data_IF_920020343659
#
_entry.id   IF_920020343659
#
_cell.length_a   1.000
_cell.length_b   1.000
_cell.length_c   1.000
_cell.angle_alpha   90.00
_cell.angle_beta   90.00
_cell.angle_gamma   90.00
#
_symmetry.space_group_name_H-M   'P 1'
#
loop_
_entity.id
_entity.type
_entity.pdbx_description
1 polymer ?
#
# COMPACT_ATOMS: atom_id res chain seq x y z
N UNK A 1 -39.49 -5.44 -3.28
CA UNK A 1 -38.02 -5.23 -3.97
C UNK A 1 -37.00 -5.19 -3.05
N UNK A 2 -36.28 -6.21 -2.28
CA UNK A 2 -35.44 -5.86 -0.91
C UNK A 2 -34.22 -4.68 -1.67
N UNK A 3 -34.27 -3.94 -1.38
CA UNK A 3 -32.79 -2.65 -1.18
C UNK A 3 -31.82 -3.92 -1.20
N UNK A 4 -30.83 -4.44 -1.69
CA UNK A 4 -29.56 -4.81 -1.83
C UNK A 4 -28.58 -3.60 -0.68
N UNK A 5 -28.70 -4.08 0.46
CA UNK A 5 -27.62 -3.13 1.34
C UNK A 5 -26.19 -3.09 0.66
N UNK A 6 -25.66 -1.83 0.99
CA UNK A 6 -24.38 -1.45 0.25
C UNK A 6 -23.52 -2.26 1.24
N UNK A 7 -22.29 -3.08 0.25
CA UNK A 7 -21.21 -3.84 1.24
C UNK A 7 -20.55 -2.47 1.54
N UNK A 8 -20.46 -1.42 1.30
CA UNK A 8 -19.55 -0.25 1.95
C UNK A 8 -19.86 0.50 3.18
N UNK A 9 -19.35 -0.12 4.41
CA UNK A 9 -19.64 0.18 5.25
C UNK A 9 -19.39 1.83 5.55
N UNK A 10 -18.42 2.60 5.23
CA UNK A 10 -18.04 3.89 5.44
C UNK A 10 -19.54 4.35 4.68
N UNK A 11 -20.23 3.96 3.81
CA UNK A 11 -21.97 4.94 4.06
C UNK A 11 -22.44 4.24 5.04
N UNK A 12 -22.55 3.94 5.43
CA UNK A 12 -23.30 3.54 7.11
C UNK A 12 -22.60 4.27 8.09
N UNK A 13 -21.92 5.49 8.12
CA UNK A 13 -21.56 6.28 8.65
C UNK A 13 -21.85 8.01 8.08
N UNK A 14 -22.52 9.08 9.36
CA UNK A 14 -22.84 9.97 8.70
C UNK A 14 -21.30 10.88 8.19
N UNK A 15 -22.32 11.95 7.32
CA UNK A 15 -21.54 13.05 6.13
C UNK A 15 -20.51 13.25 7.44
N UNK A 16 -20.61 13.69 8.49
CA UNK A 16 -19.76 14.30 9.29
C UNK A 16 -18.62 13.78 9.90
N UNK A 17 -19.21 12.93 10.09
CA UNK A 17 -18.21 11.44 10.64
C UNK A 17 -16.59 10.87 9.74
N UNK A 18 -17.50 11.74 8.53
CA UNK A 18 -16.01 11.33 7.54
C UNK A 18 -15.03 12.52 7.15
N UNK A 19 -15.40 13.67 7.79
CA UNK A 19 -14.24 13.90 7.89
C UNK A 19 -12.81 14.21 8.77
N UNK A 20 -12.41 12.81 8.90
CA UNK A 20 -11.98 12.57 9.73
C UNK A 20 -10.20 11.91 9.43
N UNK A 21 -9.99 12.64 8.60
CA UNK A 21 -8.79 13.07 8.61
C UNK A 21 -8.39 14.24 9.81
N UNK A 22 -7.22 14.22 10.44
CA UNK A 22 -6.65 14.78 11.28
C UNK A 22 -5.18 15.05 11.22
N UNK A 23 -4.57 16.08 11.03
CA UNK A 23 -3.28 16.67 10.74
C UNK A 23 -2.51 16.94 11.98
N UNK A 24 -1.55 16.08 12.54
CA UNK A 24 -0.71 16.82 13.40
C UNK A 24 0.85 17.12 13.11
N UNK A 25 1.27 18.50 13.48
CA UNK A 25 2.44 19.21 12.40
C UNK A 25 3.84 19.74 13.74
N UNK A 26 4.51 19.11 13.84
CA UNK A 26 5.74 19.34 15.17
C UNK A 26 6.91 20.09 14.06
N UNK A 27 7.11 21.61 13.72
CA UNK A 27 8.42 21.47 13.13
C UNK A 27 8.07 21.61 10.84
N UNK A 28 8.65 20.23 10.85
CA UNK A 28 8.66 19.92 9.37
C UNK A 28 8.12 18.51 9.74
N UNK A 29 7.98 17.83 10.64
CA UNK A 29 7.52 16.67 10.72
C UNK A 29 5.69 16.91 11.14
N UNK A 30 5.14 16.30 10.09
CA UNK A 30 3.51 16.09 9.61
C UNK A 30 3.33 14.13 10.20
N UNK A 31 2.42 14.66 10.40
CA UNK A 31 1.49 13.12 10.86
C UNK A 31 -0.26 13.38 10.34
N UNK A 32 -0.41 12.40 9.46
CA UNK A 32 -2.04 12.54 8.77
C UNK A 32 -2.71 11.37 9.50
N UNK A 33 -3.48 11.64 9.89
CA UNK A 33 -4.67 10.40 10.15
C UNK A 33 -5.72 10.18 9.61
N UNK A 34 -6.27 8.93 8.82
CA UNK A 34 -7.45 8.90 8.10
C UNK A 34 -8.11 7.39 8.38
N UNK A 35 -8.98 7.77 8.30
CA UNK A 35 -9.91 6.62 8.81
C UNK A 35 -11.02 5.41 8.06
N UNK A 36 -11.22 6.60 6.68
CA UNK A 36 -12.09 6.02 5.40
C UNK A 36 -11.39 5.23 4.53
N UNK A 37 -11.88 4.13 3.58
CA UNK A 37 -10.96 3.32 2.72
C UNK A 37 -11.15 4.54 1.75
N UNK A 38 -11.84 4.81 0.79
CA UNK A 38 -11.50 5.95 0.28
C UNK A 38 -10.87 7.07 0.07
N UNK A 39 -10.79 7.58 1.15
CA UNK A 39 -9.78 8.73 1.80
C UNK A 39 -8.33 8.12 1.57
N UNK A 40 -8.58 7.06 2.86
CA UNK A 40 -6.90 6.63 2.37
C UNK A 40 -6.43 6.31 1.09
N UNK A 41 -7.85 5.58 0.57
CA UNK A 41 -6.92 5.48 -1.19
C UNK A 41 -6.58 6.19 -2.07
N UNK A 42 -7.47 8.14 -1.82
CA UNK A 42 -7.17 9.00 -2.26
C UNK A 42 -5.71 9.76 -1.55
N UNK A 43 -5.53 9.56 -0.30
CA UNK A 43 -4.31 9.84 0.37
C UNK A 43 -3.36 9.65 -0.56
N UNK A 44 -3.22 8.22 -0.02
CA UNK A 44 -2.09 7.17 -0.75
C UNK A 44 -1.73 7.71 -2.47
N UNK A 45 -2.32 8.25 -2.94
CA UNK A 45 -2.58 8.37 -4.90
C UNK A 45 -2.15 9.37 -4.48
N UNK A 46 -2.24 10.61 -3.40
CA UNK A 46 -1.86 12.19 -3.36
C UNK A 46 -0.88 12.17 -2.90
N UNK A 47 -0.01 11.04 -2.19
CA UNK A 47 1.37 10.77 -1.82
C UNK A 47 2.61 10.30 -2.80
N UNK A 48 2.10 9.41 -3.61
CA UNK A 48 2.12 8.97 -5.26
C UNK A 48 2.62 10.43 -5.76
N UNK A 49 1.63 10.71 -6.13
CA UNK A 49 2.15 12.45 -7.11
C UNK A 49 2.38 13.33 -6.51
N UNK A 50 3.34 13.24 -5.46
CA UNK A 50 4.57 14.18 -5.02
C UNK A 50 5.40 14.55 -5.94
N UNK A 51 6.05 15.87 -6.26
CA UNK A 51 6.89 15.89 -6.95
C UNK A 51 8.21 15.27 -6.41
N UNK A 52 8.51 14.83 -5.18
CA UNK A 52 9.48 14.51 -4.83
C UNK A 52 9.37 12.88 -4.41
N UNK A 53 8.29 12.58 -4.83
CA UNK A 53 8.09 11.16 -4.92
C UNK A 53 8.59 10.47 -6.31
N UNK A 54 9.87 9.57 -6.71
CA UNK A 54 10.26 9.21 -7.71
C UNK A 54 9.79 7.43 -7.31
N UNK A 55 10.28 7.10 -6.48
CA UNK A 55 9.96 5.52 -6.09
C UNK A 55 9.14 5.14 -4.78
N UNK A 56 8.32 3.95 -4.86
CA UNK A 56 7.61 3.58 -3.86
C UNK A 56 7.96 1.67 -3.36
N UNK A 57 8.06 1.84 -1.94
CA UNK A 57 8.13 0.59 -1.69
C UNK A 57 7.43 0.21 -0.84
N UNK A 58 7.56 -1.48 -0.51
CA UNK A 58 6.31 -1.22 0.59
C UNK A 58 6.55 -2.78 1.25
N UNK A 59 5.82 -3.40 2.04
CA UNK A 59 5.18 -4.73 2.26
C UNK A 59 3.79 -4.20 2.60
N UNK A 60 2.84 -5.37 1.68
CA UNK A 60 1.40 -5.37 2.02
C UNK A 60 0.58 -6.52 1.99
N UNK A 61 0.17 -7.00 2.53
CA UNK A 61 -0.31 -8.31 3.15
C UNK A 61 -1.25 -8.48 1.30
N UNK A 62 -1.92 -7.96 1.26
CA UNK A 62 -2.93 -8.35 -0.31
C UNK A 62 -3.02 -6.74 -1.00
N UNK A 63 -2.70 -7.40 -2.37
CA UNK A 63 -2.11 -5.96 -3.23
C UNK A 63 -3.42 -6.60 -4.49
N UNK A 64 -4.32 -5.30 -5.01
CA UNK A 64 -5.10 -5.54 -6.16
C UNK A 64 -5.90 -4.52 -6.09
N UNK A 65 -5.67 -3.29 -5.45
CA UNK A 65 -6.29 -2.24 -6.07
C UNK A 65 -5.92 -1.42 -7.20
N UNK A 66 -6.81 -1.83 -8.19
CA UNK A 66 -6.08 -1.35 -9.89
C UNK A 66 -5.70 0.24 -9.69
N UNK A 67 -6.76 1.10 -8.97
CA UNK A 67 -6.49 2.44 -8.92
C UNK A 67 -5.00 2.98 -8.62
N UNK A 68 -4.60 2.51 -7.68
CA UNK A 68 -3.28 2.71 -6.72
C UNK A 68 -2.22 2.29 -7.67
N UNK A 69 -2.68 0.93 -7.92
CA UNK A 69 -1.25 -0.14 -9.04
C UNK A 69 -1.10 1.30 -10.49
N UNK A 70 -2.53 1.65 -11.09
CA UNK A 70 -2.44 2.47 -12.01
C UNK A 70 -1.53 3.54 -11.85
N UNK A 71 -2.28 4.51 -10.61
CA UNK A 71 -1.24 4.87 -10.39
C UNK A 71 0.12 5.09 -10.51
N UNK A 72 0.68 3.99 -9.47
CA UNK A 72 2.31 3.71 -9.20
C UNK A 72 2.89 3.21 -10.81
N UNK A 73 2.31 2.71 -11.75
CA UNK A 73 2.37 2.77 -12.93
C UNK A 73 2.78 4.07 -13.94
N UNK A 74 2.18 4.95 -13.65
CA UNK A 74 2.12 5.70 -14.41
C UNK A 74 2.58 7.35 -14.21
N UNK A 75 2.79 6.90 -12.71
CA UNK A 75 3.84 8.31 -12.21
C UNK A 75 5.15 8.05 -11.55
N UNK A 76 5.31 6.76 -11.35
CA UNK A 76 6.57 6.59 -10.50
C UNK A 76 8.20 5.77 -11.24
N UNK A 77 9.23 6.14 -11.47
CA UNK A 77 9.98 5.66 -12.10
C UNK A 77 10.02 3.88 -11.18
N UNK A 78 9.81 3.39 -10.22
CA UNK A 78 9.46 2.13 -9.89
C UNK A 78 9.28 1.80 -8.68
N UNK A 79 8.56 0.89 -8.82
CA UNK A 79 7.98 0.04 -7.60
C UNK A 79 8.86 -1.33 -7.33
N UNK A 80 8.95 -1.77 -6.17
CA UNK A 80 8.98 -3.07 -5.24
C UNK A 80 8.32 -3.11 -4.28
N UNK A 81 7.52 -4.15 -4.23
CA UNK A 81 6.32 -4.30 -3.29
C UNK A 81 5.99 -6.17 -3.02
N UNK A 82 6.45 -6.32 -1.93
CA UNK A 82 6.36 -7.64 -1.15
C UNK A 82 4.76 -7.74 -0.40
N UNK A 83 4.45 -8.86 -0.84
CA UNK A 83 3.22 -9.29 -0.46
C UNK A 83 3.17 -10.28 -0.25
N UNK A 84 1.99 -11.05 0.10
CA UNK A 84 1.86 -12.59 1.04
C UNK A 84 1.41 -13.40 -0.55
N UNK A 85 1.89 -14.79 -0.56
CA UNK A 85 1.31 -15.53 -1.83
C UNK A 85 0.72 -16.42 -1.04
N UNK A 86 -0.75 -15.50 -2.37
CA UNK A 86 -2.02 -16.23 -2.04
C UNK A 86 -2.49 -16.50 -3.39
N UNK A 87 -3.87 -16.90 -3.54
CA UNK A 87 -5.24 -17.05 -4.87
C UNK A 87 -5.10 -15.37 -5.35
N UNK A 88 -5.07 -14.29 -4.38
CA UNK A 88 -5.61 -13.24 -4.73
C UNK A 88 -3.93 -12.18 -5.72
N UNK A 89 -2.75 -12.79 -5.50
CA UNK A 89 -1.73 -12.09 -6.31
C UNK A 89 -1.60 -13.17 -7.31
N UNK A 90 -2.02 -14.35 -7.50
CA UNK A 90 -2.44 -15.19 -8.52
C UNK A 90 -3.43 -15.07 -9.60
N UNK A 91 -4.25 -14.15 -9.13
CA UNK A 91 -5.39 -13.92 -10.01
C UNK A 91 -5.09 -12.71 -11.68
N UNK A 92 -5.40 -13.70 -12.55
CA UNK A 92 -4.73 -12.96 -14.14
C UNK A 92 -4.95 -11.62 -13.71
N UNK A 93 -6.11 -10.95 -13.37
CA UNK A 93 -6.21 -9.24 -13.59
C UNK A 93 -5.14 -8.32 -12.09
N UNK A 94 -4.71 -8.90 -11.66
CA UNK A 94 -3.93 -8.71 -10.66
C UNK A 94 -2.25 -9.03 -11.49
N UNK A 95 -2.33 -9.89 -11.65
CA UNK A 95 -0.90 -10.00 -13.30
C UNK A 95 -0.85 -8.53 -13.75
N UNK A 96 -1.69 -8.65 -14.50
CA UNK A 96 -1.62 -7.65 -15.69
C UNK A 96 -1.47 -6.28 -15.46
N UNK A 97 -1.86 -5.76 -13.84
CA UNK A 97 -2.25 -4.70 -13.26
C UNK A 97 -0.29 -4.79 -12.97
N UNK A 98 0.42 -5.80 -11.94
CA UNK A 98 1.77 -5.96 -12.03
C UNK A 98 2.90 -5.64 -13.21
N UNK A 99 2.13 -6.27 -14.26
CA UNK A 99 2.96 -6.26 -15.43
C UNK A 99 3.47 -4.68 -15.55
N UNK A 100 2.14 -3.74 -15.34
CA UNK A 100 2.27 -2.66 -15.97
C UNK A 100 3.68 -1.48 -14.73
N UNK A 101 3.98 -2.28 -13.75
CA UNK A 101 4.56 -1.90 -12.78
C UNK A 101 6.16 -1.80 -13.23
N UNK A 102 7.40 -1.16 -13.12
CA UNK A 102 8.76 -1.07 -12.83
C UNK A 102 9.40 -1.36 -11.85
N UNK A 103 10.34 -2.20 -11.93
CA UNK A 103 11.00 -2.20 -10.50
C UNK A 103 11.88 -1.58 -10.33
N UNK A 104 12.40 -1.13 -9.12
CA UNK A 104 13.34 -0.24 -8.62
C UNK A 104 14.70 -1.15 -7.96
N UNK A 105 14.07 -2.06 -7.30
CA UNK A 105 15.12 -3.16 -6.27
C UNK A 105 15.01 -4.43 -7.33
N UNK A 106 16.37 -5.05 -7.08
CA UNK A 106 16.79 -6.24 -7.72
C UNK A 106 15.81 -7.43 -7.21
N UNK A 107 15.30 -8.13 -8.21
CA UNK A 107 14.26 -9.36 -8.21
C UNK A 107 12.98 -9.37 -8.12
N UNK A 108 12.83 -8.07 -9.26
CA UNK A 108 11.36 -8.02 -9.50
C UNK A 108 10.58 -6.69 -8.92
N UNK A 109 9.46 -6.50 -9.74
CA UNK A 109 8.80 -5.32 -9.06
C UNK A 109 7.80 -6.06 -7.91
N UNK A 110 7.07 -7.14 -7.69
CA UNK A 110 6.42 -8.12 -6.92
C UNK A 110 7.30 -9.02 -6.19
N UNK A 111 7.37 -9.17 -5.20
CA UNK A 111 7.84 -10.65 -4.47
C UNK A 111 6.78 -10.53 -3.21
N UNK A 112 7.25 -12.22 -2.73
CA UNK A 112 6.30 -12.86 -2.03
C UNK A 112 7.05 -13.48 -0.61
N UNK A 113 6.27 -13.32 0.16
CA UNK A 113 7.32 -13.71 1.20
C UNK A 113 6.18 -14.87 2.55
N UNK A 114 5.99 -15.68 2.59
CA UNK A 114 5.17 -16.77 3.42
C UNK A 114 3.81 -17.12 2.13
N UNK A 115 3.72 -18.59 2.98
CA UNK A 115 2.92 -19.07 2.09
C UNK A 115 1.39 -19.37 3.17
N UNK A 116 0.17 -18.47 2.72
CA UNK A 116 -1.12 -18.46 3.08
C UNK A 116 -1.89 -19.86 2.82
N UNK A 117 -1.07 -21.14 3.28
CA UNK A 117 -1.82 -22.26 3.04
C UNK A 117 -1.32 -23.09 4.65
N UNK A 118 -1.87 -23.79 5.22
CA UNK A 118 -2.53 -24.70 6.11
C UNK A 118 -2.32 -23.92 7.58
N UNK A 119 -2.38 -24.73 8.54
CA UNK A 119 -3.19 -24.97 10.07
C UNK A 119 -2.30 -23.74 11.18
N UNK A 120 -0.95 -23.34 10.69
CA UNK A 120 0.03 -23.31 11.14
C UNK A 120 1.00 -21.92 10.44
N UNK A 121 0.95 -21.39 9.07
CA UNK A 121 1.70 -21.33 8.40
C UNK A 121 1.47 -19.14 8.76
N UNK A 122 2.84 -18.91 8.99
CA UNK A 122 3.33 -17.62 9.24
C UNK A 122 3.21 -16.52 8.12
N UNK A 123 2.24 -15.40 8.22
CA UNK A 123 1.78 -14.83 7.04
C UNK A 123 2.58 -13.65 6.68
N UNK A 124 2.83 -12.92 6.15
CA UNK A 124 3.63 -11.22 6.07
C UNK A 124 2.61 -10.29 6.18
N UNK A 125 2.15 -9.95 7.45
CA UNK A 125 0.97 -9.31 7.53
C UNK A 125 0.99 -7.49 7.52
N UNK A 126 2.40 -7.09 7.27
CA UNK A 126 2.31 -5.60 7.05
C UNK A 126 1.78 -4.87 5.94
N UNK A 127 1.17 -3.77 6.66
CA UNK A 127 0.40 -3.13 5.05
C UNK A 127 1.18 -1.45 5.68
N UNK A 128 2.37 -1.18 4.92
CA UNK A 128 2.89 -0.45 4.64
C UNK A 128 3.67 -0.01 3.23
N UNK A 129 3.61 1.19 2.42
CA UNK A 129 4.38 1.96 1.69
C UNK A 129 5.25 2.64 2.12
N UNK A 130 6.26 2.77 1.15
CA UNK A 130 7.25 3.94 1.64
C UNK A 130 7.72 4.23 0.44
N UNK A 131 7.62 6.07 0.31
CA UNK A 131 7.85 6.78 -0.90
C UNK A 131 9.14 7.37 -0.80
N UNK A 132 10.32 7.70 -2.24
CA UNK A 132 11.54 7.55 -1.48
C UNK A 132 11.78 8.42 -3.33
N UNK A 133 12.61 9.53 -2.55
CA UNK A 133 13.27 10.56 -3.55
C UNK A 133 13.93 10.09 -4.42
N UNK A 134 14.53 10.78 -5.84
CA UNK A 134 15.01 10.53 -6.70
C UNK A 134 16.34 9.91 -6.50
N UNK A 135 17.53 9.98 -5.07
CA UNK A 135 18.68 9.67 -4.49
C UNK A 135 17.75 8.52 -3.65
N UNK A 136 16.88 7.81 -3.62
CA UNK A 136 15.80 6.62 -2.93
C UNK A 136 16.12 6.62 -1.54
N UNK A 137 15.82 7.85 -1.08
CA UNK A 137 16.22 8.33 0.63
C UNK A 137 14.82 7.99 0.70
N UNK A 138 14.06 7.44 1.57
CA UNK A 138 12.53 7.57 2.30
C UNK A 138 12.33 9.01 3.35
N UNK A 139 11.10 9.54 2.14
CA UNK A 139 10.81 10.78 2.48
C UNK A 139 9.22 10.46 2.87
N UNK A 140 8.45 9.98 3.23
CA UNK A 140 7.08 9.51 3.50
C UNK A 140 6.88 8.35 3.83
N UNK A 141 6.37 7.77 5.16
CA UNK A 141 5.52 5.93 5.12
C UNK A 141 4.11 6.49 5.37
N UNK A 142 3.30 5.44 4.85
CA UNK A 142 2.21 5.14 5.28
C UNK A 142 1.61 3.87 5.88
N UNK A 143 1.27 3.63 7.10
CA UNK A 143 1.27 2.50 7.45
C UNK A 143 -0.31 2.46 8.25
N UNK A 144 -1.02 1.52 8.66
CA UNK A 144 -2.08 1.20 9.18
C UNK A 144 -2.58 -0.43 8.97
N UNK A 145 -3.92 -0.25 9.46
CA UNK A 145 -4.83 -1.67 9.05
C UNK A 145 -4.89 -1.79 7.18
N UNK A 146 -4.97 -0.75 6.46
CA UNK A 146 -5.57 -0.77 5.03
C UNK A 146 -4.52 -1.85 3.97
N UNK A 147 -5.14 -2.79 3.94
CA UNK A 147 -4.71 -3.70 2.73
C UNK A 147 -4.58 -2.47 1.35
N UNK A 148 -3.67 -3.06 0.60
CA UNK A 148 -3.87 -2.02 -0.84
C UNK A 148 -4.93 -2.77 -2.00
N UNK A 149 -6.43 -3.01 -1.61
CA UNK A 149 -7.41 -4.10 -2.38
C UNK A 149 -8.04 -3.28 -2.92
N UNK A 150 -9.35 -3.66 -3.74
CA UNK A 150 -10.73 -3.27 -3.83
C UNK A 150 -11.25 -3.06 -2.63
N UNK A 151 -11.79 -3.97 -2.23
CA UNK A 151 -12.14 -4.43 -0.83
C UNK A 151 -12.02 -3.55 0.49
N UNK A 152 -10.71 -3.00 0.61
CA UNK A 152 -10.14 -2.59 1.42
C UNK A 152 -10.59 -0.56 1.75
N UNK A 153 -11.09 -0.17 0.32
CA UNK A 153 -11.99 0.66 0.07
C UNK A 153 -13.31 0.83 0.68
N UNK A 154 -14.01 -0.29 0.51
CA UNK A 154 -15.21 -0.06 1.31
C UNK A 154 -15.89 -0.66 2.91
N UNK A 155 -14.22 -0.85 3.30
CA UNK A 155 -13.90 -1.44 4.76
C UNK A 155 -13.66 -0.13 5.92
N UNK A 156 -13.91 -0.26 6.75
CA UNK A 156 -13.32 0.25 7.93
C UNK A 156 -12.23 0.23 8.14
N UNK A 157 -11.11 1.47 8.00
CA UNK A 157 -9.99 1.06 8.05
C UNK A 157 -8.99 2.23 8.44
N UNK A 158 -8.11 2.44 8.99
CA UNK A 158 -7.38 3.21 9.30
C UNK A 158 -5.53 3.75 9.11
N UNK A 159 -5.48 4.40 8.28
CA UNK A 159 -4.00 4.43 8.26
C UNK A 159 -3.05 5.77 9.24
N UNK A 160 -2.39 5.95 9.05
CA UNK A 160 -1.66 7.22 9.73
C UNK A 160 -0.31 7.21 8.32
N UNK A 161 -0.11 8.61 7.72
CA UNK A 161 0.94 9.40 7.21
C UNK A 161 1.45 9.77 7.75
N UNK A 162 3.41 9.49 7.47
CA UNK A 162 4.00 10.12 8.46
C UNK A 162 5.49 10.67 7.41
N UNK A 163 4.77 12.42 7.55
CA UNK A 163 6.17 12.90 6.53
C UNK A 163 7.43 13.12 7.12
N UNK A 164 8.35 12.46 8.13
CA UNK A 164 9.22 12.41 8.53
C UNK A 164 10.23 11.14 8.03
N UNK A 165 11.45 12.03 7.70
CA UNK A 165 12.43 10.58 7.00
C UNK A 165 13.08 9.99 7.96
N UNK A 166 12.87 10.31 9.03
CA UNK A 166 13.69 9.38 10.29
C UNK A 166 12.56 7.75 10.66
N UNK A 167 10.89 7.74 10.76
CA UNK A 167 10.46 7.06 10.97
C UNK A 167 9.93 6.56 9.50
N UNK A 168 10.42 7.17 8.53
CA UNK A 168 10.34 6.39 6.82
C UNK A 168 11.21 5.55 6.35
N UNK A 169 12.46 5.91 7.34
CA UNK A 169 14.25 5.26 7.40
C UNK A 169 14.03 3.92 7.74
N UNK A 170 13.20 3.92 9.35
CA UNK A 170 12.54 2.63 9.74
C UNK A 170 12.03 1.61 9.02
N UNK A 171 10.96 2.56 8.71
CA UNK A 171 10.19 1.13 7.75
C UNK A 171 10.88 0.79 6.52
N UNK A 172 11.76 1.20 5.92
CA UNK A 172 12.86 1.49 4.98
C UNK A 172 13.15 0.18 5.24
N UNK A 173 14.54 0.18 6.23
CA UNK A 173 15.26 -0.89 7.03
C UNK A 173 13.91 -2.20 7.32
N UNK A 174 12.97 -2.04 7.56
CA UNK A 174 11.94 -3.23 7.25
C UNK A 174 11.77 -3.82 6.55
N UNK A 175 11.40 -2.81 5.62
CA UNK A 175 11.29 -3.26 3.73
C UNK A 175 12.73 -4.59 3.26
N UNK A 176 13.78 -3.83 3.60
CA UNK A 176 14.75 -4.19 3.35
C UNK A 176 15.48 -5.82 4.01
N UNK A 177 15.02 -5.30 5.56
CA UNK A 177 14.87 -7.08 5.80
C UNK A 177 14.23 -8.18 5.27
N UNK A 178 13.14 -7.86 5.46
CA UNK A 178 11.86 -8.65 4.09
C UNK A 178 12.24 -8.99 2.82
N UNK A 179 12.77 -8.21 2.45
CA UNK A 179 13.41 -7.75 1.06
C UNK A 179 14.14 -9.37 0.68
N UNK A 180 15.18 -9.93 1.75
CA UNK A 180 16.37 -10.18 1.74
C UNK A 180 15.79 -11.93 1.67
N UNK A 181 14.74 -11.79 2.39
CA UNK A 181 13.73 -13.53 2.44
C UNK A 181 12.99 -13.69 1.53
N UNK A 182 12.48 -12.71 1.09
CA UNK A 182 11.42 -12.79 0.05
C UNK A 182 11.98 -13.21 -1.57
N UNK A 183 11.13 -13.65 -2.13
CA UNK A 183 11.42 -14.51 -3.67
C UNK A 183 10.32 -13.66 -4.89
N UNK A 184 11.15 -13.31 -6.11
CA UNK A 184 9.85 -12.76 -7.23
C UNK A 184 8.93 -13.78 -7.56
N UNK A 185 7.66 -12.63 -7.71
CA UNK A 185 6.52 -13.38 -8.11
C UNK A 185 6.86 -13.48 -9.64
N UNK A 186 6.83 -14.57 -10.29
CA UNK A 186 6.84 -15.13 -10.98
C UNK A 186 5.37 -14.38 -11.90
N UNK A 187 5.64 -13.31 -12.53
CA UNK A 187 4.53 -12.82 -13.20
C UNK A 187 4.04 -13.51 -14.89
N UNK A 188 2.83 -13.92 -14.83
CA UNK A 188 2.26 -14.45 -16.09
C UNK A 188 1.39 -13.28 -16.44
N UNK A 189 1.57 -13.01 -17.69
CA UNK A 189 0.66 -12.20 -18.90
C UNK A 189 0.06 -12.89 -19.78
#
# INVERSE_FOLDING_TARGET
MSKKRSRDLNKQIDDEDRKRQKVHQRGKRKVSIVFDGRGIQNAIIRNIKREDTTYVVGCVAWLSNKRILKCMAEKLMGVTLITTTDKLTKRRNNQQAYAKLRGCFAGGVIRTVGEGKGRFKSLMHHKFLCGLNAAREPIWVMNGSFNVTESAVTNIENVMIFDDPEISTTFFEEFKRIHKISKPLKIKV
#
